data_IF_735146581211
#
_entry.id   IF_735146581211
#
_cell.length_a   1.000
_cell.length_b   1.000
_cell.length_c   1.000
_cell.angle_alpha   90.00
_cell.angle_beta   90.00
_cell.angle_gamma   90.00
#
_symmetry.space_group_name_H-M   'P 1'
#
loop_
_entity.id
_entity.type
_entity.pdbx_description
1 polymer ?
#
# COMPACT_ATOMS: atom_id res chain seq x y z
N UNK A 1 11.27 -12.54 -2.83
CA UNK A 1 10.45 -11.27 -3.49
C UNK A 1 9.45 -11.27 -4.81
N UNK A 2 8.58 -10.95 -4.99
CA UNK A 2 7.84 -10.98 -6.05
C UNK A 2 8.01 -9.60 -7.48
N UNK A 3 8.37 -9.91 -8.53
CA UNK A 3 8.86 -8.70 -9.66
C UNK A 3 8.18 -9.00 -10.29
N UNK A 4 7.59 -7.70 -10.84
CA UNK A 4 6.79 -7.91 -12.16
C UNK A 4 7.14 -7.03 -13.29
N UNK A 5 7.40 -7.34 -14.37
CA UNK A 5 8.59 -7.03 -15.52
C UNK A 5 7.66 -6.95 -16.82
N UNK A 6 7.33 -6.19 -17.17
CA UNK A 6 7.04 -5.41 -18.72
C UNK A 6 5.43 -5.99 -19.41
N UNK A 7 4.73 -5.99 -18.15
CA UNK A 7 3.24 -6.36 -18.22
C UNK A 7 2.57 -5.45 -19.24
N UNK A 8 2.08 -6.24 -20.20
CA UNK A 8 1.47 -5.51 -21.17
C UNK A 8 0.27 -6.58 -21.74
N UNK A 9 -1.10 -5.42 -21.49
CA UNK A 9 -2.18 -5.83 -21.54
C UNK A 9 -3.26 -5.43 -22.45
N UNK A 10 -3.60 -6.05 -23.07
CA UNK A 10 -5.17 -5.41 -24.29
C UNK A 10 -6.26 -6.26 -24.60
N UNK A 11 -7.09 -5.46 -24.18
CA UNK A 11 -8.67 -6.06 -24.27
C UNK A 11 -8.94 -5.52 -25.61
N UNK A 12 -9.19 -6.34 -26.59
CA UNK A 12 -9.36 -5.88 -28.18
C UNK A 12 -8.97 -4.47 -28.83
N UNK A 13 -9.11 -2.88 -28.98
CA UNK A 13 -8.51 -1.95 -28.48
C UNK A 13 -7.90 -1.38 -27.47
N UNK A 14 -8.20 -1.62 -26.50
CA UNK A 14 -8.23 -1.12 -25.06
C UNK A 14 -6.74 -1.82 -24.65
N UNK A 15 -5.87 -0.74 -24.39
CA UNK A 15 -4.51 -1.06 -23.95
C UNK A 15 -4.78 -1.00 -22.24
N UNK A 16 -4.87 -1.96 -21.36
CA UNK A 16 -5.07 -1.79 -20.03
C UNK A 16 -3.72 -1.66 -19.10
N UNK A 17 -3.08 -2.55 -19.28
CA UNK A 17 -1.02 -2.31 -18.77
C UNK A 17 -0.08 -2.25 -20.22
N UNK A 18 0.32 -0.95 -19.64
CA UNK A 18 1.27 -0.92 -20.71
C UNK A 18 2.61 -0.65 -20.29
N UNK A 19 3.94 -1.69 -20.06
CA UNK A 19 5.48 -2.07 -20.06
C UNK A 19 4.92 -1.97 -18.53
N UNK A 20 4.16 -2.68 -17.50
CA UNK A 20 4.14 -2.22 -16.01
C UNK A 20 4.91 -3.43 -15.56
N UNK A 21 6.07 -2.11 -14.69
CA UNK A 21 7.21 -3.00 -14.22
C UNK A 21 7.65 -2.34 -12.36
N UNK A 22 7.61 -2.94 -11.58
CA UNK A 22 7.63 -3.11 -10.20
C UNK A 22 8.10 -3.98 -9.11
N UNK A 23 8.57 -4.52 -8.85
CA UNK A 23 9.12 -4.90 -7.12
C UNK A 23 8.57 -5.13 -5.91
N UNK A 24 8.10 -5.59 -5.24
CA UNK A 24 7.00 -6.10 -4.00
C UNK A 24 8.19 -6.80 -2.81
N UNK A 25 8.89 -6.40 -2.37
CA UNK A 25 9.84 -6.71 -1.19
C UNK A 25 9.32 -7.48 -0.43
N UNK A 26 10.24 -8.39 -0.10
CA UNK A 26 9.56 -9.12 1.48
C UNK A 26 10.12 -8.62 2.78
N UNK A 27 8.97 -8.82 3.44
CA UNK A 27 8.54 -8.25 5.26
C UNK A 27 7.98 -6.48 4.70
N UNK A 28 7.73 -6.33 3.51
CA UNK A 28 6.96 -4.67 3.35
C UNK A 28 6.11 -4.89 2.93
N UNK A 29 4.97 -3.83 3.28
CA UNK A 29 3.96 -3.36 2.51
C UNK A 29 3.91 -2.55 1.34
N UNK A 30 3.62 -3.22 0.19
CA UNK A 30 3.55 -2.09 -0.79
C UNK A 30 1.81 -2.14 -1.27
N UNK A 31 1.94 -0.31 -1.50
CA UNK A 31 0.36 0.19 -1.82
C UNK A 31 0.67 0.08 -3.67
N UNK A 32 -0.75 -0.43 -3.67
CA UNK A 32 -0.43 -0.25 -5.32
C UNK A 32 -1.58 0.55 -5.69
N UNK A 33 -1.54 2.05 -5.96
CA UNK A 33 -2.73 2.98 -6.04
C UNK A 33 -2.65 3.04 -6.98
N UNK A 34 -3.82 3.77 -7.88
CA UNK A 34 -4.26 4.39 -8.93
C UNK A 34 -5.85 4.93 -8.91
N UNK A 35 -6.56 5.62 -10.01
CA UNK A 35 -7.70 6.00 -10.09
C UNK A 35 -8.18 4.26 -10.60
N UNK A 36 -9.89 4.12 -10.30
CA UNK A 36 -10.77 3.10 -11.30
C UNK A 36 -10.18 3.13 -12.59
N UNK A 37 -10.06 1.74 -13.18
CA UNK A 37 -9.87 1.47 -14.54
C UNK A 37 -8.09 1.67 -14.70
N UNK A 38 -7.37 2.03 -13.63
CA UNK A 38 -5.51 2.16 -13.84
C UNK A 38 -5.19 1.03 -14.46
N UNK A 39 -5.54 0.06 -13.78
CA UNK A 39 -5.30 -1.40 -14.28
C UNK A 39 -4.60 -2.16 -13.62
N UNK A 40 -5.06 -1.69 -11.86
CA UNK A 40 -5.12 -2.62 -10.89
C UNK A 40 -5.29 -4.09 -10.88
N UNK A 41 -6.66 -3.90 -10.56
CA UNK A 41 -6.65 -5.59 -10.95
C UNK A 41 -6.80 -6.35 -12.09
N UNK A 42 -6.26 -5.75 -13.17
CA UNK A 42 -5.64 -6.16 -13.92
C UNK A 42 -4.04 -6.97 -13.87
N UNK A 43 -3.61 -5.65 -13.17
CA UNK A 43 -2.23 -6.43 -13.17
C UNK A 43 -2.33 -7.61 -11.75
N UNK A 44 -2.86 -7.56 -10.68
CA UNK A 44 -3.47 -8.57 -9.80
C UNK A 44 -3.75 -9.94 -10.21
N UNK A 45 -4.70 -9.62 -10.98
CA UNK A 45 -5.18 -10.86 -11.60
C UNK A 45 -3.97 -11.44 -12.60
N UNK A 46 -3.12 -10.92 -13.43
CA UNK A 46 -1.79 -11.74 -13.83
C UNK A 46 -0.93 -12.12 -13.08
N UNK A 47 -0.59 -11.53 -12.30
CA UNK A 47 0.45 -12.27 -10.97
C UNK A 47 -0.16 -13.29 -10.68
N UNK A 48 -1.62 -13.46 -10.45
CA UNK A 48 -2.40 -14.89 -9.92
C UNK A 48 -2.61 -15.66 -11.03
N UNK A 49 -1.59 -15.55 -12.20
CA UNK A 49 -2.58 -16.39 -13.05
C UNK A 49 -3.73 -16.47 -13.71
N UNK A 50 -4.41 -15.81 -13.29
CA UNK A 50 -6.15 -15.79 -13.49
C UNK A 50 -6.25 -14.99 -15.08
N UNK A 51 -5.27 -14.10 -15.09
CA UNK A 51 -5.32 -13.92 -16.37
C UNK A 51 -4.10 -13.50 -17.00
N UNK A 52 -3.78 -14.16 -18.40
CA UNK A 52 -2.60 -13.91 -19.18
C UNK A 52 -1.79 -12.32 -19.90
N UNK A 53 -1.03 -12.22 -19.65
CA UNK A 53 -0.22 -11.07 -20.39
C UNK A 53 -0.17 -11.06 -21.82
N UNK A 54 -0.12 -10.28 -22.28
CA UNK A 54 0.24 -9.97 -23.65
C UNK A 54 2.10 -10.20 -24.30
N UNK A 55 2.33 -9.63 -22.97
CA UNK A 55 3.81 -9.23 -22.96
C UNK A 55 4.26 -9.40 -21.33
N UNK A 56 5.64 -9.28 -21.26
CA UNK A 56 6.36 -9.81 -19.86
C UNK A 56 5.81 -11.09 -18.95
N UNK A 57 6.71 -10.45 -18.11
CA UNK A 57 6.09 -11.53 -16.70
C UNK A 57 6.16 -11.46 -15.32
N UNK A 58 6.03 -12.44 -14.77
CA UNK A 58 6.13 -12.28 -13.19
C UNK A 58 7.07 -13.23 -12.68
N UNK A 59 8.17 -12.85 -12.33
CA UNK A 59 9.02 -13.70 -11.31
C UNK A 59 8.67 -13.68 -10.08
N UNK A 60 9.41 -15.28 -9.48
CA UNK A 60 9.19 -15.03 -7.95
C UNK A 60 10.69 -15.49 -7.59
N UNK A 61 11.89 -14.49 -6.40
CA UNK A 61 13.13 -14.90 -6.75
C UNK A 61 14.17 -14.76 -7.94
N UNK A 62 13.52 -13.94 -8.91
CA UNK A 62 14.39 -14.44 -10.18
C UNK A 62 13.92 -15.11 -11.08
N UNK A 63 13.11 -15.90 -10.62
CA UNK A 63 12.69 -17.30 -11.32
C UNK A 63 11.03 -16.75 -11.66
N UNK A 64 10.43 -17.39 -13.02
CA UNK A 64 9.37 -17.22 -13.45
C UNK A 64 7.97 -17.68 -12.51
N UNK A 65 7.13 -17.15 -12.14
CA UNK A 65 6.49 -17.45 -11.02
C UNK A 65 5.42 -18.74 -11.99
N UNK A 66 5.42 -19.65 -11.52
CA UNK A 66 4.93 -21.06 -12.22
C UNK A 66 3.37 -21.21 -11.11
N UNK A 67 2.54 -22.24 -12.31
CA UNK A 67 1.33 -22.42 -11.50
C UNK A 67 1.34 -23.04 -10.19
N UNK A 68 2.63 -23.88 -9.85
CA UNK A 68 2.52 -24.27 -8.29
C UNK A 68 2.87 -23.34 -7.58
N UNK A 69 3.80 -22.26 -7.52
CA UNK A 69 4.33 -21.61 -6.49
C UNK A 69 2.91 -20.26 -6.17
N UNK A 70 2.28 -19.86 -7.41
CA UNK A 70 0.83 -19.32 -7.57
C UNK A 70 -0.29 -19.90 -6.33
N UNK A 71 -0.14 -21.44 -5.98
CA UNK A 71 -1.16 -22.05 -4.86
C UNK A 71 -0.71 -21.19 -3.48
N UNK A 72 0.71 -21.48 -3.57
CA UNK A 72 1.13 -20.41 -2.16
C UNK A 72 0.74 -19.45 -2.22
N UNK A 73 0.18 -18.25 -2.76
CA UNK A 73 -0.53 -16.89 -3.11
C UNK A 73 -1.38 -16.42 -2.17
N UNK A 74 -1.46 -15.91 -1.12
CA UNK A 74 -2.31 -15.56 -0.43
C UNK A 74 -3.51 -14.40 -1.58
N UNK A 75 -4.80 -14.13 -1.51
CA UNK A 75 -5.61 -13.73 -2.53
C UNK A 75 -7.03 -13.37 -1.60
N UNK A 76 -6.97 -11.85 -2.19
CA UNK A 76 -8.09 -10.95 -1.37
C UNK A 76 -8.87 -10.36 -2.59
N UNK A 77 -9.81 -10.94 -3.20
CA UNK A 77 -10.41 -9.94 -4.27
C UNK A 77 -11.27 -8.96 -3.80
N UNK A 78 -11.63 -7.83 -4.60
CA UNK A 78 -12.46 -6.36 -4.68
C UNK A 78 -13.69 -7.30 -3.99
N UNK A 79 -14.49 -7.86 -4.84
CA UNK A 79 -15.43 -8.75 -5.06
C UNK A 79 -15.46 -9.76 -3.86
N UNK A 80 -16.53 -10.26 -2.76
CA UNK A 80 -16.35 -11.06 -1.73
C UNK A 80 -16.65 -12.58 -2.60
N UNK A 81 -15.52 -13.54 -3.01
CA UNK A 81 -15.51 -14.34 -3.53
C UNK A 81 -15.69 -15.57 -1.77
N UNK A 82 -16.37 -15.04 -0.47
CA UNK A 82 -16.89 -16.35 -0.04
C UNK A 82 -18.36 -17.08 0.09
N UNK A 83 -18.45 -17.81 0.51
CA UNK A 83 -19.37 -18.63 0.59
C UNK A 83 -20.44 -18.16 1.46
N UNK A 84 -21.64 -16.92 1.48
CA UNK A 84 -22.82 -16.87 1.98
C UNK A 84 -22.94 -17.09 2.83
N UNK A 85 -23.76 -18.53 2.16
CA UNK A 85 -24.53 -19.51 3.50
C UNK A 85 -23.44 -20.01 4.43
N UNK A 86 -22.55 -20.18 3.99
CA UNK A 86 -21.74 -20.99 4.81
C UNK A 86 -20.93 -20.55 6.16
N UNK A 87 -20.91 -21.69 7.26
CA UNK A 87 -20.86 -20.83 8.37
C UNK A 87 -19.21 -20.61 8.11
N UNK A 88 -18.57 -19.17 8.68
CA UNK A 88 -17.35 -18.93 8.83
C UNK A 88 -16.45 -19.87 9.34
N UNK A 89 -16.76 -20.55 10.04
CA UNK A 89 -15.34 -21.38 10.80
C UNK A 89 -15.13 -21.98 9.64
N UNK A 90 -16.56 -23.06 9.15
CA UNK A 90 -16.05 -24.57 7.93
C UNK A 90 -15.47 -23.93 6.83
N UNK A 91 -15.70 -22.82 6.36
CA UNK A 91 -15.15 -22.39 5.02
C UNK A 91 -13.83 -21.81 5.10
N UNK A 92 -13.33 -21.48 6.17
CA UNK A 92 -11.95 -21.12 6.50
C UNK A 92 -10.99 -22.24 6.68
N UNK A 93 -11.55 -23.58 7.49
CA UNK A 93 -11.20 -24.51 7.53
C UNK A 93 -11.15 -25.33 5.80
N UNK A 94 -12.13 -25.56 5.29
CA UNK A 94 -12.27 -25.80 3.83
C UNK A 94 -11.01 -25.32 2.95
N UNK A 95 -10.92 -23.84 3.06
CA UNK A 95 -9.78 -23.15 2.09
C UNK A 95 -8.68 -23.53 2.95
N UNK A 96 -7.98 -23.69 4.03
CA UNK A 96 -7.19 -24.07 4.52
C UNK A 96 -6.80 -24.96 4.38
N UNK A 97 -7.58 -26.35 3.86
CA UNK A 97 -7.66 -27.49 3.33
C UNK A 97 -7.03 -28.31 1.96
N UNK A 98 -7.94 -27.00 1.29
CA UNK A 98 -7.71 -27.16 -0.21
C UNK A 98 -6.39 -26.39 -0.60
N UNK A 99 -5.73 -25.98 0.32
CA UNK A 99 -4.56 -25.59 0.17
C UNK A 99 -3.45 -26.64 0.39
N UNK A 100 -3.96 -27.44 1.09
CA UNK A 100 -3.07 -28.58 1.40
C UNK A 100 -2.50 -29.28 2.90
N UNK A 101 -3.06 -28.54 4.03
CA UNK A 101 -3.48 -28.47 5.27
C UNK A 101 -3.83 -29.40 6.17
N UNK A 102 -3.45 -30.47 6.51
CA UNK A 102 -4.02 -31.48 7.50
C UNK A 102 -5.50 -30.75 7.99
N UNK A 103 -6.15 -31.87 8.13
CA UNK A 103 -7.68 -31.12 8.84
C UNK A 103 -7.46 -30.13 10.41
N UNK A 104 -6.44 -31.32 10.76
CA UNK A 104 -5.97 -30.60 11.96
C UNK A 104 -5.15 -29.05 11.72
N UNK A 105 -4.40 -29.03 11.63
CA UNK A 105 -3.88 -27.78 11.60
C UNK A 105 -4.42 -27.15 10.70
N UNK A 106 -5.60 -27.22 9.49
CA UNK A 106 -6.59 -26.07 9.35
C UNK A 106 -7.68 -25.52 10.15
N UNK A 107 -7.90 -26.27 11.43
CA UNK A 107 -8.63 -26.44 12.07
C UNK A 107 -8.15 -24.66 13.06
N UNK A 108 -7.17 -25.67 13.67
CA UNK A 108 -6.05 -24.57 14.61
C UNK A 108 -5.75 -23.33 14.28
N UNK A 109 -5.47 -23.55 13.15
CA UNK A 109 -5.34 -22.08 12.28
C UNK A 109 -6.37 -21.15 11.94
N UNK A 110 -7.40 -21.47 11.48
CA UNK A 110 -8.84 -21.27 11.68
C UNK A 110 -9.27 -20.41 13.04
N UNK A 111 -9.25 -20.97 13.86
CA UNK A 111 -9.40 -20.35 15.63
C UNK A 111 -8.56 -19.60 15.94
N UNK A 112 -7.12 -19.31 15.58
CA UNK A 112 -6.59 -19.00 15.58
C UNK A 112 -7.10 -17.29 15.18
N UNK A 113 -6.77 -17.34 13.76
CA UNK A 113 -6.89 -16.38 12.93
C UNK A 113 -8.72 -15.69 13.09
N UNK A 114 -9.45 -16.48 14.04
CA UNK A 114 -10.83 -15.73 14.19
C UNK A 114 -11.06 -15.46 15.68
N UNK A 115 -10.26 -15.83 16.46
CA UNK A 115 -9.39 -14.89 17.61
C UNK A 115 -9.05 -13.89 17.53
N UNK A 116 -7.80 -13.62 16.46
CA UNK A 116 -7.05 -12.27 16.13
C UNK A 116 -8.03 -11.57 15.65
N UNK A 117 -9.11 -12.05 14.89
CA UNK A 117 -9.72 -11.12 14.43
C UNK A 117 -11.26 -10.85 15.36
N UNK A 118 -11.42 -11.40 16.24
CA UNK A 118 -12.67 -10.90 17.12
C UNK A 118 -13.55 -11.46 16.57
N UNK A 119 -13.28 -12.60 16.17
CA UNK A 119 -15.44 -13.28 15.54
C UNK A 119 -15.18 -14.77 16.32
N UNK A 120 -13.95 -15.28 17.44
CA UNK A 120 -14.85 -16.29 17.77
C UNK A 120 -15.85 -16.67 18.30
N UNK A 121 -16.58 -15.83 18.96
CA UNK A 121 -18.10 -15.93 19.43
C UNK A 121 -18.73 -15.75 18.24
N UNK A 122 -18.29 -15.92 16.89
CA UNK A 122 -19.22 -15.71 15.30
C UNK A 122 -18.96 -17.02 14.44
N UNK A 123 -18.13 -17.65 14.91
CA UNK A 123 -17.44 -18.79 14.62
C UNK A 123 -18.72 -19.66 14.24
N UNK A 124 -19.54 -19.91 14.15
CA UNK A 124 -20.22 -20.81 13.72
C UNK A 124 -21.71 -19.78 12.90
N UNK A 125 -21.53 -18.74 12.96
CA UNK A 125 -22.49 -17.89 11.93
C UNK A 125 -22.55 -18.35 10.27
N UNK A 126 -23.67 -17.90 9.64
CA UNK A 126 -23.37 -17.84 7.72
C UNK A 126 -22.57 -16.21 7.88
N UNK A 127 -21.78 -16.42 6.98
CA UNK A 127 -20.87 -15.21 6.32
C UNK A 127 -21.75 -13.68 6.06
N UNK A 128 -23.11 -14.12 5.39
CA UNK A 128 -24.14 -13.35 4.93
C UNK A 128 -25.06 -12.77 6.33
N UNK A 129 -24.71 -13.52 7.30
CA UNK A 129 -25.32 -12.23 8.16
C UNK A 129 -24.18 -11.53 9.35
N UNK A 130 -23.35 -11.35 8.54
CA UNK A 130 -22.60 -10.33 9.49
C UNK A 130 -22.24 -9.15 8.58
N UNK A 131 -21.25 -8.31 9.64
CA UNK A 131 -21.66 -6.36 8.97
C UNK A 131 -20.71 -6.70 7.94
N UNK A 132 -20.49 -5.99 7.40
CA UNK A 132 -19.06 -5.62 6.29
C UNK A 132 -17.86 -5.72 6.46
N UNK A 133 -17.75 -4.88 7.82
CA UNK A 133 -16.26 -5.24 8.09
C UNK A 133 -16.23 -6.69 8.61
N UNK A 134 -17.19 -7.47 9.15
CA UNK A 134 -16.37 -8.43 9.37
C UNK A 134 -16.48 -9.73 8.69
N UNK A 135 -17.55 -9.22 7.57
CA UNK A 135 -16.88 -10.24 5.94
C UNK A 135 -15.52 -10.14 5.81
N UNK A 136 -15.01 -8.73 5.83
CA UNK A 136 -14.05 -8.20 5.17
C UNK A 136 -12.81 -8.84 5.95
N UNK A 137 -13.15 -9.08 7.73
CA UNK A 137 -12.08 -9.66 8.21
C UNK A 137 -11.99 -11.26 7.96
N UNK A 138 -13.44 -11.46 7.56
CA UNK A 138 -12.84 -12.97 7.32
C UNK A 138 -12.83 -13.35 5.80
N UNK A 139 -12.66 -12.71 4.61
CA UNK A 139 -11.82 -12.42 3.58
C UNK A 139 -10.17 -12.44 3.72
N UNK A 140 -9.84 -11.21 4.81
CA UNK A 140 -8.19 -11.84 5.24
C UNK A 140 -7.80 -13.26 5.45
N UNK A 141 -9.00 -13.52 6.26
CA UNK A 141 -8.56 -14.52 7.16
C UNK A 141 -8.29 -15.75 6.01
N UNK A 142 -9.62 -15.97 4.92
CA UNK A 142 -9.08 -17.06 4.16
C UNK A 142 -8.14 -16.53 2.93
N UNK A 143 -7.62 -15.28 2.70
CA UNK A 143 -6.40 -15.20 2.55
C UNK A 143 -5.01 -15.63 3.19
N UNK A 144 -5.04 -15.73 4.00
CA UNK A 144 -4.06 -16.23 5.36
C UNK A 144 -4.24 -17.48 5.82
N UNK A 145 -5.37 -18.02 5.69
CA UNK A 145 -5.50 -19.37 6.00
C UNK A 145 -4.42 -20.59 6.02
N UNK A 146 -3.67 -20.60 4.61
CA UNK A 146 -2.88 -21.33 4.82
C UNK A 146 -1.46 -20.79 4.47
N UNK A 147 -1.04 -20.07 5.87
CA UNK A 147 0.01 -19.28 5.67
C UNK A 147 0.95 -19.22 4.51
N UNK A 148 0.72 -18.32 3.82
CA UNK A 148 1.02 -17.84 2.10
C UNK A 148 2.30 -17.65 2.31
N UNK A 149 3.05 -17.65 0.99
CA UNK A 149 4.71 -17.00 0.83
C UNK A 149 4.01 -15.74 -0.32
N UNK A 150 3.31 -15.02 0.01
CA UNK A 150 2.89 -13.94 -0.28
C UNK A 150 1.29 -13.28 -0.33
N UNK A 151 0.97 -11.92 -0.33
CA UNK A 151 -0.08 -11.57 -0.18
C UNK A 151 -0.27 -10.68 -1.26
N UNK A 152 -1.40 -10.72 -1.89
CA UNK A 152 -1.98 -10.11 -3.03
C UNK A 152 -3.79 -9.93 -2.86
N UNK A 153 -3.71 -8.07 -1.97
CA UNK A 153 -5.23 -8.13 -1.42
C UNK A 153 -5.73 -6.53 -2.52
N UNK A 154 -6.79 -7.07 -3.30
CA UNK A 154 -7.64 -5.94 -3.76
C UNK A 154 -8.49 -5.36 -3.04
N UNK A 155 -8.62 -4.11 -2.52
CA UNK A 155 -9.09 -3.11 -1.65
C UNK A 155 -9.52 -3.37 -0.13
N UNK A 156 -8.56 -4.13 0.42
CA UNK A 156 -8.64 -5.30 1.69
C UNK A 156 -9.46 -3.84 2.76
N UNK A 157 -9.15 -2.77 2.90
CA UNK A 157 -9.65 -1.75 4.03
C UNK A 157 -10.63 -1.00 3.22
N UNK A 158 -11.36 -1.24 2.07
CA UNK A 158 -12.71 -0.62 1.79
C UNK A 158 -13.56 -1.19 2.41
N UNK A 159 -14.55 0.07 2.96
CA UNK A 159 -15.89 -0.39 3.89
C UNK A 159 -15.66 -0.63 5.46
N UNK A 160 -14.13 -0.29 6.00
CA UNK A 160 -14.08 -0.60 7.44
C UNK A 160 -13.51 1.18 8.03
N UNK A 161 -14.33 0.81 9.24
CA UNK A 161 -13.87 1.82 10.22
C UNK A 161 -12.20 2.12 10.60
N UNK A 162 -11.85 3.45 10.88
CA UNK A 162 -10.57 3.60 11.62
C UNK A 162 -10.13 2.70 12.49
N UNK A 163 -10.68 1.90 13.10
CA UNK A 163 -10.24 0.93 14.23
C UNK A 163 -10.33 -0.03 13.74
N UNK A 164 -11.11 -0.36 12.65
CA UNK A 164 -11.14 -2.20 12.32
C UNK A 164 -9.93 -1.80 11.36
N UNK A 165 -9.46 -0.75 10.38
CA UNK A 165 -8.27 -0.91 9.53
C UNK A 165 -7.04 -1.01 10.76
N UNK A 166 -7.14 -0.58 11.61
CA UNK A 166 -5.58 -0.80 12.69
C UNK A 166 -5.69 -1.49 12.74
N UNK A 167 -6.60 -2.16 13.59
CA UNK A 167 -6.52 -3.92 13.97
C UNK A 167 -6.03 -4.99 12.71
N UNK A 168 -6.77 -4.85 11.53
CA UNK A 168 -6.33 -5.62 10.28
C UNK A 168 -4.68 -5.48 10.02
N UNK A 169 -4.26 -4.07 9.82
CA UNK A 169 -3.16 -3.76 9.82
C UNK A 169 -1.89 -4.66 10.73
N UNK A 170 -2.60 -4.45 11.98
CA UNK A 170 -1.83 -5.15 12.56
C UNK A 170 -1.51 -6.62 12.82
N UNK A 171 -3.16 -7.20 12.10
CA UNK A 171 -2.76 -8.47 12.14
C UNK A 171 -2.13 -8.61 10.63
N UNK A 172 -1.93 -7.85 9.85
CA UNK A 172 -1.39 -8.11 8.54
C UNK A 172 0.51 -8.24 9.04
N UNK A 173 0.70 -6.93 9.72
CA UNK A 173 2.42 -6.71 10.02
C UNK A 173 2.59 -7.91 11.15
N UNK A 174 1.85 -8.51 12.09
CA UNK A 174 2.22 -9.81 12.84
C UNK A 174 1.86 -11.36 11.95
N UNK A 175 1.11 -11.38 10.73
CA UNK A 175 1.30 -12.38 9.90
C UNK A 175 2.09 -12.69 9.26
N UNK A 176 2.58 -11.36 8.55
CA UNK A 176 3.29 -11.03 7.77
C UNK A 176 5.13 -10.92 8.20
N UNK A 177 5.25 -12.26 8.00
CA UNK A 177 6.77 -12.13 8.77
C UNK A 177 7.75 -11.71 7.67
N UNK A 178 9.15 -11.16 7.91
CA UNK A 178 10.10 -10.37 6.86
C UNK A 178 10.40 -11.10 5.65
N UNK A 179 9.71 -12.26 5.72
CA UNK A 179 9.78 -13.10 4.18
C UNK A 179 8.32 -13.05 3.70
N UNK A 180 7.59 -12.37 4.02
CA UNK A 180 6.34 -12.49 3.14
C UNK A 180 6.02 -11.07 2.60
N UNK A 181 5.77 -10.70 0.94
CA UNK A 181 5.80 -9.68 0.47
C UNK A 181 4.39 -9.30 0.37
N UNK A 182 3.84 -8.29 0.64
CA UNK A 182 2.42 -7.62 0.65
C UNK A 182 2.23 -6.81 -0.51
N UNK A 183 1.34 -6.79 -1.13
CA UNK A 183 0.58 -6.10 -2.33
C UNK A 183 -0.28 -6.12 -2.41
N UNK A 184 -0.95 -4.85 -1.84
CA UNK A 184 -2.20 -4.31 -1.67
C UNK A 184 -3.07 -3.04 -2.70
N UNK A 185 -4.23 -3.13 -3.19
CA UNK A 185 -4.49 -1.91 -3.28
C UNK A 185 -5.42 -1.12 -2.89
N UNK A 186 -4.91 0.71 -2.96
CA UNK A 186 -6.17 1.43 -2.79
C UNK A 186 -6.11 2.55 -3.70
N UNK A 187 -7.34 3.16 -3.64
CA UNK A 187 -8.14 4.32 -3.82
C UNK A 187 -7.77 5.70 -2.38
N UNK A 188 -7.45 5.25 -1.46
CA UNK A 188 -7.18 6.31 -0.42
C UNK A 188 -5.74 6.42 0.01
N UNK A 189 -5.15 7.06 -0.41
CA UNK A 189 -3.67 8.27 -0.23
C UNK A 189 -3.54 8.01 0.61
N UNK A 190 -3.86 8.48 2.07
CA UNK A 190 -3.73 9.01 3.05
C UNK A 190 -3.73 7.67 3.96
N UNK A 191 -4.37 6.63 3.97
CA UNK A 191 -4.14 5.32 3.93
C UNK A 191 -3.11 4.77 3.77
N UNK A 192 -2.67 4.77 2.70
CA UNK A 192 -1.53 4.23 1.51
C UNK A 192 -0.32 4.76 3.11
N UNK A 193 -0.08 5.99 2.64
CA UNK A 193 0.93 6.98 3.55
C UNK A 193 1.19 6.26 4.66
N UNK A 194 0.59 6.29 5.38
CA UNK A 194 0.38 5.68 6.68
C UNK A 194 0.52 4.25 6.94
N UNK A 195 0.02 3.39 5.93
CA UNK A 195 0.51 2.14 6.39
C UNK A 195 1.41 1.12 5.38
N UNK A 196 2.04 2.33 4.15
CA UNK A 196 3.04 1.46 3.59
C UNK A 196 4.05 1.76 3.65
N UNK A 197 5.58 0.77 3.49
CA UNK A 197 6.71 1.09 2.99
C UNK A 197 7.01 1.32 1.94
N UNK A 198 6.63 0.88 0.93
CA UNK A 198 6.70 1.40 -0.61
C UNK A 198 5.16 1.48 -1.52
N UNK A 199 5.47 2.26 -2.20
CA UNK A 199 4.54 2.56 -3.01
C UNK A 199 4.56 2.09 -4.79
N UNK A 200 3.71 2.06 -5.45
CA UNK A 200 2.95 1.95 -6.56
C UNK A 200 2.12 2.79 -7.28
N UNK A 201 2.42 3.68 -8.07
CA UNK A 201 1.78 4.52 -8.82
C UNK A 201 1.13 3.99 -10.21
N UNK A 202 -0.36 4.07 -10.61
CA UNK A 202 -0.02 3.19 -11.74
C UNK A 202 -1.57 4.39 -12.51
N UNK A 203 -1.11 4.47 -13.69
CA UNK A 203 -2.14 5.61 -14.05
C UNK A 203 -2.47 4.96 -15.67
N UNK A 204 -3.33 5.12 -15.97
CA UNK A 204 -3.49 4.45 -17.77
C UNK A 204 -3.02 3.59 -18.25
N UNK A 205 -2.83 2.49 -17.28
CA UNK A 205 -2.03 1.03 -17.35
C UNK A 205 -0.45 1.38 -17.55
N UNK A 206 0.33 2.60 -16.93
CA UNK A 206 1.82 2.61 -16.72
C UNK A 206 1.79 2.67 -15.27
N UNK A 207 2.94 2.34 -14.93
CA UNK A 207 3.52 2.81 -13.74
C UNK A 207 3.94 4.41 -14.02
N UNK A 208 3.93 5.47 -13.10
CA UNK A 208 4.07 6.52 -13.04
C UNK A 208 5.23 6.95 -12.08
N UNK A 209 4.97 6.37 -10.74
CA UNK A 209 6.15 6.51 -9.65
C UNK A 209 5.85 5.11 -9.12
N UNK A 210 7.28 4.85 -8.40
CA UNK A 210 7.76 3.30 -7.32
C UNK A 210 8.62 4.00 -6.85
N UNK A 211 8.57 3.26 -5.35
CA UNK A 211 9.67 3.83 -4.81
C UNK A 211 8.89 3.71 -2.97
N UNK A 212 10.26 3.67 -2.16
CA UNK A 212 9.41 3.88 -0.52
C UNK A 212 8.73 5.05 -0.30
N UNK A 213 7.61 4.99 0.34
CA UNK A 213 6.78 6.21 0.68
C UNK A 213 7.51 7.63 1.34
N UNK A 214 8.64 6.84 2.18
CA UNK A 214 9.57 8.11 2.48
C UNK A 214 9.95 8.88 1.41
N UNK A 215 10.93 7.95 0.72
CA UNK A 215 11.64 8.93 -0.87
C UNK A 215 11.06 9.54 -1.43
N UNK A 216 9.41 9.10 -1.55
CA UNK A 216 8.25 9.80 -2.75
C UNK A 216 7.45 11.14 -1.84
N UNK A 217 7.46 11.15 -0.51
CA UNK A 217 7.06 12.23 0.39
C UNK A 217 8.48 13.19 0.58
N UNK A 218 9.49 12.85 0.02
CA UNK A 218 11.23 13.77 0.73
C UNK A 218 10.54 14.75 -0.15
N UNK A 219 9.75 14.87 -1.23
CA UNK A 219 9.70 15.86 -2.64
C UNK A 219 11.19 15.98 -2.73
N UNK A 220 11.19 17.43 -3.59
CA UNK A 220 12.76 17.77 -3.67
C UNK A 220 13.10 18.03 -2.13
N UNK A 221 14.42 17.44 -2.01
CA UNK A 221 15.18 17.49 -0.92
C UNK A 221 15.85 18.94 -0.50
N UNK A 222 15.73 19.64 -1.47
CA UNK A 222 16.27 21.34 -1.58
C UNK A 222 15.03 22.24 -1.25
N UNK A 223 13.59 21.83 -0.47
CA UNK A 223 12.71 22.82 -0.42
C UNK A 223 12.26 22.48 0.91
N UNK A 224 12.46 23.73 1.91
CA UNK A 224 12.65 23.53 3.40
C UNK A 224 11.29 24.54 3.41
N UNK A 225 10.68 24.17 4.46
CA UNK A 225 9.57 25.15 5.41
C UNK A 225 9.88 25.59 6.65
N UNK A 226 10.01 26.69 6.51
CA UNK A 226 9.99 27.58 8.44
C UNK A 226 8.70 28.07 8.17
N UNK A 227 8.38 28.15 10.03
CA UNK A 227 7.26 28.75 10.02
C UNK A 227 7.52 29.47 11.36
N UNK A 228 7.63 30.48 11.91
CA UNK A 228 7.83 31.79 13.19
C UNK A 228 6.34 32.14 13.36
N UNK A 229 6.84 32.55 14.72
CA UNK A 229 5.66 33.55 15.85
C UNK A 229 5.67 35.02 15.07
N UNK A 230 6.90 35.31 13.99
CA UNK A 230 6.87 36.54 13.62
C UNK A 230 6.69 36.68 12.01
N UNK A 231 7.36 37.45 11.38
CA UNK A 231 7.40 37.88 9.93
C UNK A 231 8.47 36.82 9.29
N UNK A 232 8.13 36.29 8.12
CA UNK A 232 9.16 35.41 7.53
C UNK A 232 10.16 35.69 5.87
N UNK A 233 9.57 36.92 5.79
CA UNK A 233 9.77 38.33 4.96
C UNK A 233 11.26 38.43 5.06
N UNK A 234 12.02 37.96 5.66
CA UNK A 234 13.68 38.69 5.64
C UNK A 234 14.35 37.09 4.48
N UNK A 235 13.36 36.09 4.99
CA UNK A 235 14.51 35.06 3.95
C UNK A 235 14.09 35.42 2.54
N UNK A 236 13.65 36.62 1.87
CA UNK A 236 13.85 37.06 0.60
C UNK A 236 15.72 37.65 0.01
N UNK A 237 16.06 38.35 1.30
CA UNK A 237 17.06 38.81 1.47
C UNK A 237 18.33 38.06 1.82
N UNK A 238 18.40 36.62 1.92
CA UNK A 238 19.12 35.56 2.25
C UNK A 238 19.60 34.77 0.84
N UNK A 239 20.96 34.90 0.80
CA UNK A 239 21.41 34.60 -0.16
C UNK A 239 21.49 33.23 -0.08
N UNK A 240 21.54 32.03 -1.42
CA UNK A 240 22.03 30.77 -1.48
C UNK A 240 20.25 29.76 -1.44
N UNK A 241 19.27 30.75 -1.01
CA UNK A 241 17.86 29.88 -1.61
C UNK A 241 17.19 30.75 -2.02
N UNK A 242 16.40 30.21 -2.65
CA UNK A 242 14.93 30.57 -3.63
C UNK A 242 13.50 30.32 -3.12
N UNK A 243 13.39 31.83 -2.65
CA UNK A 243 12.06 31.81 -1.97
C UNK A 243 10.51 31.71 -3.06
N UNK A 244 9.86 30.29 -2.47
CA UNK A 244 9.24 29.88 -3.82
C UNK A 244 7.75 30.57 -2.78
N UNK A 245 7.21 30.81 -1.52
CA UNK A 245 6.19 31.42 -1.03
C UNK A 245 6.16 32.29 0.53
N UNK A 246 5.99 33.47 0.80
CA UNK A 246 6.42 33.53 1.97
C UNK A 246 4.74 34.32 2.40
N UNK A 247 3.92 34.11 3.12
CA UNK A 247 2.96 34.55 3.98
C UNK A 247 2.98 34.47 5.47
N UNK A 248 3.20 35.71 5.58
CA UNK A 248 3.49 36.36 7.35
C UNK A 248 4.67 35.30 8.16
N UNK A 249 4.43 34.68 9.23
CA UNK A 249 5.27 33.73 9.88
C UNK A 249 5.12 32.03 8.84
N UNK A 250 4.81 32.06 8.23
CA UNK A 250 5.45 31.36 6.76
C UNK A 250 6.16 31.20 5.54
N UNK A 251 7.16 30.44 5.53
CA UNK A 251 7.79 30.47 4.33
C UNK A 251 8.13 28.83 3.50
N UNK A 252 8.02 29.28 2.56
CA UNK A 252 8.66 27.99 1.46
C UNK A 252 9.92 28.27 0.54
N UNK A 253 10.93 27.84 0.63
CA UNK A 253 11.99 28.29 -0.14
C UNK A 253 13.14 26.40 -0.37
N UNK A 254 13.98 26.87 -1.78
CA UNK A 254 15.04 25.95 -2.23
C UNK A 254 16.13 26.29 -1.12
N UNK A 255 16.76 25.36 -1.24
CA UNK A 255 18.36 25.50 -0.33
C UNK A 255 18.58 24.97 -1.86
N UNK A 256 19.84 26.61 -2.08
CA UNK A 256 20.61 25.86 -3.08
C UNK A 256 22.30 25.70 -2.64
N UNK A 257 22.61 25.88 -1.69
CA UNK A 257 23.94 25.24 -1.01
C UNK A 257 23.62 24.80 0.13
N UNK A 258 23.83 23.57 0.58
CA UNK A 258 24.01 22.85 1.58
C UNK A 258 24.05 23.54 3.04
N UNK A 259 24.93 24.32 3.08
CA UNK A 259 25.22 24.58 4.45
C UNK A 259 24.68 26.11 5.00
N UNK A 260 23.38 26.25 3.91
CA UNK A 260 22.33 27.75 4.31
C UNK A 260 21.76 27.51 5.70
N UNK A 261 20.85 25.94 5.01
CA UNK A 261 19.66 25.86 6.09
C UNK A 261 20.04 25.76 8.02
N UNK A 262 21.31 25.62 8.19
CA UNK A 262 21.69 25.44 9.34
C UNK A 262 22.04 27.25 9.98
N UNK A 263 21.93 28.16 8.99
CA UNK A 263 22.57 29.68 9.12
C UNK A 263 20.92 30.24 9.20
N UNK A 264 20.53 29.45 8.93
CA UNK A 264 18.46 30.33 8.50
C UNK A 264 18.33 29.65 9.80
N UNK A 265 17.77 28.85 10.37
CA UNK A 265 17.39 28.40 11.57
C UNK A 265 18.33 28.93 12.44
N UNK A 266 19.63 29.49 12.94
CA UNK A 266 19.97 30.29 13.96
C UNK A 266 19.22 31.62 13.55
N UNK A 267 19.36 32.19 12.42
CA UNK A 267 18.82 33.44 12.14
C UNK A 267 17.32 33.71 12.59
N UNK A 268 16.47 32.49 12.62
CA UNK A 268 15.38 33.18 12.94
C UNK A 268 14.95 32.28 14.50
N UNK A 269 16.09 31.64 14.89
CA UNK A 269 15.97 31.51 16.32
C UNK A 269 16.08 32.76 17.19
N UNK A 270 17.14 33.27 16.47
CA UNK A 270 17.64 35.05 16.94
C UNK A 270 16.38 35.95 16.48
N UNK A 271 15.38 35.33 16.22
CA UNK A 271 14.70 36.05 15.86
C UNK A 271 13.35 36.32 17.02
N UNK A 272 13.11 34.86 17.08
CA UNK A 272 11.84 34.82 17.86
C UNK A 272 11.98 33.05 17.79
N UNK A 273 10.33 32.76 18.86
CA UNK A 273 10.40 31.36 18.46
C UNK A 273 9.92 30.70 16.80
N UNK A 274 10.57 29.38 16.94
CA UNK A 274 10.37 28.47 15.47
C UNK A 274 9.37 27.76 15.82
N UNK A 275 8.62 27.61 15.31
CA UNK A 275 7.39 26.75 15.27
C UNK A 275 7.73 25.38 14.81
N UNK A 276 8.10 25.54 13.21
CA UNK A 276 8.73 24.47 12.36
C UNK A 276 9.90 24.71 11.32
N UNK A 277 10.69 23.92 11.13
CA UNK A 277 11.41 24.37 10.23
C UNK A 277 12.44 22.43 9.81
N UNK A 278 12.32 22.55 8.48
CA UNK A 278 12.71 20.94 8.00
C UNK A 278 12.31 21.32 6.34
N UNK A 279 13.00 19.98 5.77
CA UNK A 279 12.52 20.04 3.94
C UNK A 279 10.77 19.72 4.26
N UNK A 280 10.54 20.25 2.98
CA UNK A 280 8.95 20.32 2.82
C UNK A 280 8.68 19.10 3.01
N UNK A 281 7.90 18.23 3.51
CA UNK A 281 6.87 17.31 3.03
C UNK A 281 5.74 17.39 1.69
N UNK A 282 5.84 17.17 0.64
CA UNK A 282 5.13 16.65 -0.40
C UNK A 282 4.16 15.87 0.05
N UNK A 283 2.62 15.68 0.41
CA UNK A 283 1.90 14.76 0.49
C UNK A 283 1.78 13.75 -0.64
N UNK A 284 1.26 12.53 -0.41
CA UNK A 284 1.41 11.44 -1.46
C UNK A 284 0.33 11.91 -2.28
N UNK A 285 -0.68 12.53 -1.98
CA UNK A 285 -2.04 13.28 -2.68
C UNK A 285 -1.15 13.68 -3.98
N UNK A 286 -0.64 14.89 -3.65
CA UNK A 286 0.20 15.62 -4.54
C UNK A 286 1.02 14.90 -5.44
N UNK A 287 2.03 14.04 -5.38
CA UNK A 287 2.88 13.25 -6.06
C UNK A 287 1.80 12.55 -7.17
N UNK A 288 0.79 12.11 -6.44
CA UNK A 288 -0.26 11.23 -7.06
C UNK A 288 -0.57 11.91 -8.44
N UNK A 289 -1.01 13.69 -7.64
CA UNK A 289 -2.20 14.58 -8.46
C UNK A 289 -1.20 14.92 -9.89
N UNK A 290 0.41 15.21 -9.48
CA UNK A 290 1.09 15.33 -10.62
C UNK A 290 1.81 14.15 -11.41
N UNK A 291 1.85 12.64 -10.69
CA UNK A 291 1.89 11.73 -11.78
C UNK A 291 0.80 11.46 -12.70
N UNK A 292 -0.31 11.54 -12.35
CA UNK A 292 -1.60 11.12 -12.92
C UNK A 292 -2.62 12.66 -13.87
N UNK A 293 -0.99 13.72 -13.81
CA UNK A 293 -1.63 14.55 -15.08
C UNK A 293 -1.21 14.54 -16.66
#
# INVERSE_FOLDING_TARGET
MLRVAGLTRRFGDHLALDDVTFDVVPGRMTGFVGANGAGKTTTMRIILGVLAANAGEVLWNGELLTQEVRRDVGYMPEERGLYPKMKIRDQLVFFGRLHGLSPDRASERTDKLLERLGLSERATDALETLSLGNQQRVQIAAALVHEPIALVLDEPFSGLDPLAVDAMVDLLREEVTSEVPVLFSSHQLDLVERLCDDLVVLSRGKVVAAGSVADLSAGSTSTYRLVVDGDAGWLRDVRGIEVRDVAGGTALFDVLDGAVEQKILQEALSRGPVREFGPERVALSDVFREATR
#
